data_IF_455851044610
#
_entry.id   IF_455851044610
#
_cell.length_a   1.000
_cell.length_b   1.000
_cell.length_c   1.000
_cell.angle_alpha   90.00
_cell.angle_beta   90.00
_cell.angle_gamma   90.00
#
_symmetry.space_group_name_H-M   'P 1'
#
loop_
_entity.id
_entity.type
_entity.pdbx_description
1 polymer ?
#
# COMPACT_ATOMS: atom_id res chain seq x y z
N UNK A 1 -16.92 -38.08 -14.38
CA UNK A 1 -15.27 -37.42 -14.71
C UNK A 1 -15.95 -35.68 -14.55
N UNK A 2 -15.86 -35.46 -13.19
CA UNK A 2 -16.58 -33.58 -13.42
C UNK A 2 -15.45 -33.48 -13.48
N UNK A 3 -15.62 -32.65 -14.57
CA UNK A 3 -15.37 -30.82 -14.74
C UNK A 3 -15.28 -30.17 -13.50
N UNK A 4 -14.44 -29.68 -13.05
CA UNK A 4 -14.20 -29.09 -11.64
C UNK A 4 -13.94 -27.38 -12.46
N UNK A 5 -15.33 -26.62 -12.58
CA UNK A 5 -15.43 -25.32 -12.86
C UNK A 5 -14.47 -24.36 -11.98
N UNK A 6 -13.56 -24.35 -12.77
CA UNK A 6 -12.73 -22.83 -12.37
C UNK A 6 -13.83 -21.61 -12.29
N UNK A 7 -14.38 -21.44 -11.43
CA UNK A 7 -14.84 -19.88 -10.72
C UNK A 7 -13.86 -18.90 -11.17
N UNK A 8 -13.99 -18.27 -11.96
CA UNK A 8 -13.24 -16.61 -12.22
C UNK A 8 -14.37 -16.23 -11.25
N UNK A 9 -14.11 -15.36 -9.99
CA UNK A 9 -14.71 -14.56 -9.61
C UNK A 9 -14.90 -13.15 -9.55
N UNK A 10 -15.56 -12.97 -10.89
CA UNK A 10 -15.54 -11.39 -11.17
C UNK A 10 -15.78 -10.85 -10.12
N UNK A 11 -15.28 -9.52 -9.70
CA UNK A 11 -15.75 -9.10 -8.39
C UNK A 11 -17.10 -8.18 -8.39
N UNK A 12 -17.98 -8.67 -7.50
CA UNK A 12 -19.28 -8.09 -7.85
C UNK A 12 -19.53 -6.55 -7.67
N UNK A 13 -20.76 -6.27 -8.74
CA UNK A 13 -20.59 -4.74 -8.17
C UNK A 13 -20.77 -3.49 -7.21
N UNK A 14 -21.45 -4.22 -5.84
CA UNK A 14 -21.24 -4.42 -4.79
C UNK A 14 -19.91 -3.77 -4.13
N UNK A 15 -18.87 -4.91 -4.36
CA UNK A 15 -17.52 -4.66 -3.87
C UNK A 15 -17.01 -3.33 -4.25
N UNK A 16 -16.79 -3.24 -5.91
CA UNK A 16 -16.45 -2.24 -7.01
C UNK A 16 -16.86 -0.98 -5.85
N UNK A 17 -18.39 -1.01 -5.87
CA UNK A 17 -19.04 0.65 -5.12
C UNK A 17 -18.08 0.44 -4.26
N UNK A 18 -17.71 -0.23 -2.94
CA UNK A 18 -17.41 -0.20 -1.85
C UNK A 18 -15.85 0.56 -1.89
N UNK A 19 -15.20 0.07 -2.62
CA UNK A 19 -13.80 0.07 -2.93
C UNK A 19 -13.80 1.85 -3.21
N UNK A 20 -14.79 2.31 -3.92
CA UNK A 20 -14.64 3.48 -5.11
C UNK A 20 -15.19 4.67 -3.84
N UNK A 21 -15.95 4.11 -2.59
CA UNK A 21 -16.52 4.84 -1.65
C UNK A 21 -15.59 4.93 -0.82
N UNK A 22 -14.52 4.25 -0.24
CA UNK A 22 -13.41 4.39 0.83
C UNK A 22 -12.44 5.19 0.25
N UNK A 23 -12.17 4.76 -1.14
CA UNK A 23 -11.51 5.93 -2.01
C UNK A 23 -11.56 7.53 -2.11
N UNK A 24 -12.94 7.52 -2.35
CA UNK A 24 -13.27 8.89 -1.95
C UNK A 24 -13.37 9.43 -0.62
N UNK A 25 -13.03 8.69 0.00
CA UNK A 25 -13.52 9.34 1.70
C UNK A 25 -12.07 9.36 1.94
N UNK A 26 -11.01 8.86 1.80
CA UNK A 26 -9.37 9.33 2.17
C UNK A 26 -9.63 10.08 1.42
N UNK A 27 -9.35 9.93 0.12
CA UNK A 27 -9.09 11.69 -0.87
C UNK A 27 -9.68 12.62 0.06
N UNK A 28 -10.93 12.72 0.31
CA UNK A 28 -11.72 14.14 0.95
C UNK A 28 -10.86 14.60 2.30
N UNK A 29 -10.40 13.13 3.36
CA UNK A 29 -9.66 13.71 4.54
C UNK A 29 -8.34 14.05 4.05
N UNK A 30 -7.66 13.81 2.55
CA UNK A 30 -6.30 13.77 2.34
C UNK A 30 -6.72 15.70 2.05
N UNK A 31 -7.52 16.17 0.84
CA UNK A 31 -7.62 17.08 0.50
C UNK A 31 -8.04 18.12 1.94
N UNK A 32 -8.47 17.96 2.64
CA UNK A 32 -8.49 18.71 3.96
C UNK A 32 -7.42 18.84 5.25
N UNK A 33 -6.63 17.57 4.62
CA UNK A 33 -5.55 17.62 5.70
C UNK A 33 -4.18 18.15 4.51
N UNK A 34 -4.21 18.43 3.38
CA UNK A 34 -3.49 19.63 2.47
C UNK A 34 -3.93 20.23 1.96
N UNK A 35 -3.77 21.59 2.28
CA UNK A 35 -4.49 22.80 1.98
C UNK A 35 -3.54 23.43 1.22
N UNK A 36 -3.57 23.74 -0.15
CA UNK A 36 -3.41 25.42 -1.36
C UNK A 36 -3.03 26.27 -0.28
N UNK A 37 -2.49 26.40 0.63
CA UNK A 37 -1.88 27.68 1.40
C UNK A 37 -0.41 28.59 1.02
N UNK A 38 -0.69 29.63 1.52
CA UNK A 38 0.78 30.40 1.43
C UNK A 38 1.94 29.81 2.11
N UNK A 39 3.39 29.77 2.00
CA UNK A 39 4.02 29.72 0.82
C UNK A 39 3.47 28.62 -0.38
N UNK A 40 2.78 29.04 -1.81
CA UNK A 40 2.50 27.83 -2.25
C UNK A 40 3.49 27.54 -2.97
N UNK A 41 5.46 27.84 -3.02
CA UNK A 41 6.54 27.08 -3.50
C UNK A 41 6.30 25.91 -2.53
N UNK A 42 5.83 25.92 -1.33
CA UNK A 42 5.90 24.21 -0.69
C UNK A 42 4.62 23.53 -0.84
N UNK A 43 3.56 24.18 -0.58
CA UNK A 43 2.00 23.52 -0.37
C UNK A 43 1.92 23.30 -1.56
N UNK A 44 2.10 24.14 -2.57
CA UNK A 44 1.47 23.49 -4.08
C UNK A 44 2.31 22.16 -4.32
N UNK A 45 3.45 22.12 -4.61
CA UNK A 45 4.09 20.75 -4.86
C UNK A 45 4.01 19.25 -4.41
N UNK A 46 4.17 20.44 -2.73
CA UNK A 46 3.62 19.15 -1.86
C UNK A 46 2.15 18.22 -2.03
N UNK A 47 1.07 19.28 -2.49
CA UNK A 47 -0.66 18.73 -2.81
C UNK A 47 -0.27 18.34 -4.49
N UNK A 48 0.03 18.70 -5.27
CA UNK A 48 0.20 17.98 -6.61
C UNK A 48 0.83 16.61 -6.72
N UNK A 49 1.87 16.38 -6.15
CA UNK A 49 2.88 15.31 -5.92
C UNK A 49 2.00 14.05 -5.27
N UNK A 50 1.24 14.34 -4.17
CA UNK A 50 0.32 13.71 -3.40
C UNK A 50 -0.99 13.12 -4.33
N UNK A 51 -1.36 14.05 -5.19
CA UNK A 51 -2.72 13.89 -6.07
C UNK A 51 -2.05 13.04 -7.44
N UNK A 52 -0.94 13.44 -7.67
CA UNK A 52 -0.69 12.57 -8.51
C UNK A 52 0.10 11.41 -8.98
N UNK A 53 0.53 10.75 -7.53
CA UNK A 53 0.92 9.70 -7.88
C UNK A 53 0.24 8.40 -7.89
N UNK A 54 0.01 6.97 -8.36
CA UNK A 54 -0.70 6.68 -8.96
C UNK A 54 -1.17 6.05 -7.65
N UNK A 55 -2.85 5.03 -8.00
CA UNK A 55 -3.74 4.20 -7.38
C UNK A 55 -2.82 3.54 -6.58
N UNK A 56 -2.56 3.05 -5.28
CA UNK A 56 -2.69 2.17 -4.70
C UNK A 56 -3.89 1.32 -3.52
N UNK A 57 -4.06 -0.01 -3.57
CA UNK A 57 -4.40 -0.68 -2.99
C UNK A 57 -4.29 -0.44 -1.46
N UNK A 58 -3.42 -0.63 -0.59
CA UNK A 58 -3.26 -0.79 0.68
C UNK A 58 -3.88 0.29 1.76
N UNK A 59 -3.82 2.03 1.63
CA UNK A 59 -5.13 2.73 1.94
C UNK A 59 -6.09 2.36 2.05
N UNK A 60 -6.54 2.01 1.21
CA UNK A 60 -8.24 1.34 1.22
C UNK A 60 -8.56 -0.10 1.82
N UNK A 61 -7.82 -0.89 1.59
CA UNK A 61 -7.67 -2.59 2.48
C UNK A 61 -7.23 -1.97 4.17
N UNK A 62 -6.79 -0.91 4.35
CA UNK A 62 -6.64 -0.50 5.80
C UNK A 62 -7.96 -0.59 6.62
N UNK A 63 -9.05 0.46 5.34
CA UNK A 63 -10.37 0.56 6.02
C UNK A 63 -10.95 -0.37 6.12
N UNK A 64 -10.90 -1.76 4.92
CA UNK A 64 -11.62 -2.45 5.15
C UNK A 64 -11.17 -4.02 5.66
N UNK A 65 -9.84 -3.62 6.15
CA UNK A 65 -9.41 -4.34 7.31
C UNK A 65 -10.35 -4.19 8.42
N UNK A 66 -9.86 -2.78 8.92
CA UNK A 66 -11.04 -2.58 10.32
C UNK A 66 -12.83 -2.45 10.21
N UNK A 67 -12.97 -2.42 8.76
CA UNK A 67 -14.51 -2.65 8.78
C UNK A 67 -14.88 -4.14 9.00
N UNK A 68 -13.76 -5.20 8.56
CA UNK A 68 -13.94 -6.61 8.77
C UNK A 68 -14.06 -6.94 10.29
N UNK A 69 -13.08 -6.13 10.78
CA UNK A 69 -12.96 -6.28 12.41
C UNK A 69 -14.20 -5.94 13.11
N UNK A 70 -14.84 -5.36 13.04
CA UNK A 70 -16.33 -4.62 13.43
C UNK A 70 -16.10 -3.23 13.82
N UNK A 71 -15.32 -2.82 13.13
CA UNK A 71 -14.53 -1.10 13.92
C UNK A 71 -15.58 -0.17 12.72
N UNK A 72 -15.69 1.35 13.04
CA UNK A 72 -15.89 1.98 12.15
C UNK A 72 -15.24 2.67 11.10
N UNK A 73 -15.36 2.68 9.73
CA UNK A 73 -14.13 3.21 9.04
C UNK A 73 -13.45 4.39 9.42
N UNK A 74 -14.19 5.33 10.04
CA UNK A 74 -13.93 6.47 10.35
C UNK A 74 -12.69 6.87 10.84
N UNK A 75 -12.35 5.53 12.18
CA UNK A 75 -11.42 5.00 13.20
C UNK A 75 -9.61 4.86 12.14
N UNK A 76 -9.91 4.23 10.69
CA UNK A 76 -9.15 4.31 9.80
C UNK A 76 -8.86 5.07 9.16
N UNK A 77 -9.75 5.92 8.47
CA UNK A 77 -9.59 6.98 7.34
C UNK A 77 -8.18 7.87 7.63
N UNK A 78 -7.47 8.21 9.18
CA UNK A 78 -6.22 9.02 9.38
C UNK A 78 -4.73 7.98 9.12
N UNK A 79 -5.19 6.74 9.33
CA UNK A 79 -4.00 5.65 8.97
C UNK A 79 -4.03 5.26 7.52
N UNK A 80 -5.17 5.26 6.78
CA UNK A 80 -5.27 4.65 5.45
C UNK A 80 -4.65 6.40 4.33
N UNK A 81 -5.25 7.48 5.09
CA UNK A 81 -4.43 8.57 4.58
C UNK A 81 -2.94 8.65 4.83
N UNK A 82 -2.37 8.70 5.35
CA UNK A 82 -1.20 8.51 6.04
C UNK A 82 -0.11 7.67 5.04
N UNK A 83 -0.87 6.48 5.03
CA UNK A 83 -0.48 5.00 4.06
C UNK A 83 -0.44 5.73 2.81
N UNK A 84 -1.82 6.52 2.08
CA UNK A 84 -1.06 7.27 0.56
C UNK A 84 -0.67 7.73 0.81
N UNK A 85 0.03 9.19 1.88
CA UNK A 85 0.91 9.98 1.45
C UNK A 85 2.62 9.15 1.62
N UNK A 86 2.69 8.02 2.18
CA UNK A 86 3.54 7.40 2.07
C UNK A 86 3.87 6.70 0.91
N UNK A 87 2.80 5.95 0.04
CA UNK A 87 2.52 5.65 -1.00
C UNK A 87 3.89 6.76 -1.93
N UNK A 88 2.70 8.36 -2.15
CA UNK A 88 2.99 8.96 -2.86
C UNK A 88 4.59 9.86 -2.86
N UNK A 89 4.80 9.90 -1.41
CA UNK A 89 6.27 10.36 -1.00
C UNK A 89 7.27 9.19 -1.28
N UNK A 90 6.94 7.98 -1.50
CA UNK A 90 8.11 6.83 -1.82
C UNK A 90 7.96 7.36 -3.16
N UNK A 91 6.75 6.71 -4.18
CA UNK A 91 6.83 6.84 -5.18
C UNK A 91 7.21 8.07 -5.96
N UNK A 92 7.41 9.09 -5.21
CA UNK A 92 8.65 10.59 -5.63
C UNK A 92 9.69 9.90 -5.70
N UNK A 93 10.43 9.40 -4.38
CA UNK A 93 11.79 9.05 -4.60
C UNK A 93 12.39 8.78 -5.40
N UNK A 94 11.48 7.47 -5.68
CA UNK A 94 11.74 6.01 -6.85
C UNK A 94 11.97 6.66 -8.29
N UNK A 95 11.19 7.94 -8.28
CA UNK A 95 11.41 8.15 -9.55
C UNK A 95 12.29 9.57 -10.23
N UNK A 96 12.58 9.99 -8.69
CA UNK A 96 13.87 11.17 -8.79
C UNK A 96 14.84 11.09 -10.23
N UNK A 97 15.22 12.10 -10.58
CA UNK A 97 16.14 11.65 -11.65
C UNK A 97 17.75 12.09 -11.20
N UNK A 98 18.28 10.81 -11.05
CA UNK A 98 19.19 10.92 -10.87
C UNK A 98 20.33 11.16 -11.83
N UNK A 99 21.52 11.53 -11.56
CA UNK A 99 22.69 12.19 -12.59
C UNK A 99 23.28 10.08 -12.69
N UNK A 100 23.60 9.61 -12.31
CA UNK A 100 24.07 7.85 -12.47
C UNK A 100 23.29 7.13 -12.64
N UNK A 101 21.65 7.51 -12.55
CA UNK A 101 20.59 6.49 -12.89
C UNK A 101 20.15 6.30 -14.84
N UNK A 102 19.93 5.24 -14.86
CA UNK A 102 19.77 5.05 -16.42
C UNK A 102 18.13 5.79 -16.47
N UNK A 103 17.72 6.39 -16.75
CA UNK A 103 16.24 7.34 -16.62
C UNK A 103 15.40 6.22 -16.05
N UNK A 104 14.48 6.78 -15.18
CA UNK A 104 13.07 6.27 -14.54
C UNK A 104 11.90 6.71 -15.97
N UNK A 105 11.36 5.77 -16.86
CA UNK A 105 10.70 6.18 -17.30
C UNK A 105 9.88 7.46 -16.92
N UNK A 106 9.32 8.43 -17.99
CA UNK A 106 8.38 9.47 -17.74
C UNK A 106 6.70 9.14 -17.28
N UNK A 107 6.87 8.36 -15.88
CA UNK A 107 5.25 7.86 -15.64
C UNK A 107 4.70 9.71 -14.85
N UNK A 108 5.67 10.26 -14.56
CA UNK A 108 5.58 11.20 -13.86
C UNK A 108 5.88 12.65 -14.75
N UNK A 109 4.51 13.53 -15.06
CA UNK A 109 5.02 14.64 -15.80
C UNK A 109 5.85 15.46 -14.65
N UNK A 110 7.27 15.86 -15.09
CA UNK A 110 8.09 16.68 -14.05
C UNK A 110 7.94 17.73 -13.91
N UNK A 111 6.71 18.35 -13.81
CA UNK A 111 6.81 19.80 -13.63
C UNK A 111 7.26 20.46 -12.63
N UNK A 112 8.20 20.02 -11.47
CA UNK A 112 8.83 20.28 -10.74
C UNK A 112 10.25 20.02 -10.47
N UNK A 113 11.14 20.91 -10.36
CA UNK A 113 12.53 20.71 -10.35
C UNK A 113 13.12 19.77 -9.81
N UNK A 114 14.59 18.66 -10.09
CA UNK A 114 14.55 17.19 -9.13
C UNK A 114 15.06 17.84 -7.37
N UNK A 115 15.46 18.82 -7.23
CA UNK A 115 15.76 19.72 -5.90
C UNK A 115 14.41 19.43 -5.51
N UNK A 116 13.24 20.07 -5.94
CA UNK A 116 11.81 20.66 -5.16
C UNK A 116 11.45 18.67 -5.34
N UNK A 117 11.18 18.17 -6.15
CA UNK A 117 10.91 16.39 -5.91
C UNK A 117 11.79 15.98 -5.00
N UNK A 118 13.01 16.41 -4.54
CA UNK A 118 13.74 15.73 -3.16
C UNK A 118 13.13 15.69 -1.89
N UNK A 119 12.56 16.95 -1.86
CA UNK A 119 12.25 17.51 -0.52
C UNK A 119 10.89 17.55 -0.09
N UNK A 120 10.07 17.10 -1.06
CA UNK A 120 8.80 17.17 -1.02
C UNK A 120 8.55 15.83 -0.40
N UNK A 121 9.20 14.37 -0.24
CA UNK A 121 8.37 13.33 0.25
C UNK A 121 9.18 13.92 1.59
N UNK A 122 10.35 14.15 2.12
CA UNK A 122 10.79 14.71 3.44
C UNK A 122 9.72 15.50 4.27
N UNK A 123 8.70 16.56 3.70
CA UNK A 123 7.79 17.13 4.29
C UNK A 123 6.31 16.29 4.24
N UNK A 124 6.22 15.11 3.09
CA UNK A 124 5.14 14.37 3.25
C UNK A 124 4.76 13.18 3.91
N UNK A 125 5.99 12.53 4.53
CA UNK A 125 6.34 11.54 5.31
C UNK A 125 6.00 12.08 7.13
N UNK A 126 6.63 13.25 7.20
CA UNK A 126 5.99 13.96 8.83
C UNK A 126 5.15 14.33 8.92
N UNK A 127 3.98 14.52 7.58
CA UNK A 127 2.14 15.17 7.71
C UNK A 127 1.94 13.73 8.05
N UNK A 128 1.87 12.32 7.63
CA UNK A 128 1.59 11.20 7.77
C UNK A 128 1.59 11.02 9.12
N UNK A 129 3.03 10.78 9.78
CA UNK A 129 2.72 10.82 11.56
C UNK A 129 1.82 11.90 12.43
N UNK A 130 2.17 13.46 11.83
CA UNK A 130 0.94 13.80 12.22
C UNK A 130 -0.55 13.60 11.83
N UNK A 131 -1.26 13.37 11.06
CA UNK A 131 -2.34 12.50 10.65
C UNK A 131 -2.39 11.41 11.55
N UNK A 132 -1.81 10.70 12.10
CA UNK A 132 -2.17 9.19 12.95
C UNK A 132 -2.04 10.03 13.81
N UNK A 133 -1.19 10.81 14.43
CA UNK A 133 -1.19 11.12 16.05
C UNK A 133 -2.32 12.33 16.26
N UNK A 134 -2.65 13.01 15.28
CA UNK A 134 -4.23 13.70 15.56
C UNK A 134 -5.71 13.13 15.60
N UNK A 135 -5.43 11.60 15.32
CA UNK A 135 -6.59 10.68 15.29
C UNK A 135 -6.60 10.20 16.60
N UNK A 136 -5.99 10.61 17.58
CA UNK A 136 -5.98 10.61 18.95
C UNK A 136 -7.02 11.25 19.43
N UNK A 137 -8.29 10.09 20.48
CA UNK A 137 -9.37 11.10 20.42
C UNK A 137 -9.96 9.58 22.35
N UNK A 138 -9.54 10.95 23.37
CA UNK A 138 -9.68 10.84 24.55
C UNK A 138 -10.69 9.66 24.55
N UNK A 139 -11.91 10.21 24.25
CA UNK A 139 -13.49 9.53 24.28
C UNK A 139 -13.38 8.60 23.47
N UNK A 140 -12.49 7.99 22.74
CA UNK A 140 -12.46 6.65 22.40
C UNK A 140 -11.46 5.77 22.87
N UNK A 141 -10.61 5.95 23.99
CA UNK A 141 -9.40 4.96 24.42
C UNK A 141 -8.71 4.66 23.74
N UNK A 142 -7.97 5.24 22.47
CA UNK A 142 -7.68 4.65 21.89
C UNK A 142 -5.86 5.10 21.52
N UNK A 143 -5.43 5.76 22.65
CA UNK A 143 -3.91 6.31 22.67
C UNK A 143 -3.00 5.01 22.44
N UNK A 144 -3.26 3.59 22.69
CA UNK A 144 -2.50 2.79 22.64
C UNK A 144 -2.30 2.25 21.36
N UNK A 145 -4.12 1.89 20.43
CA UNK A 145 -3.61 2.16 18.90
C UNK A 145 -2.99 2.93 18.54
N UNK A 146 -3.14 3.91 18.68
CA UNK A 146 -2.67 5.11 17.91
C UNK A 146 -1.41 5.08 18.10
N UNK A 147 -0.11 4.68 19.12
CA UNK A 147 0.51 4.86 19.42
C UNK A 147 1.32 3.45 18.65
N UNK A 148 0.53 1.72 18.42
CA UNK A 148 0.95 0.62 17.79
C UNK A 148 0.89 1.06 16.46
N UNK A 149 -0.19 1.70 15.68
CA UNK A 149 -0.46 2.20 14.32
C UNK A 149 0.70 3.20 13.94
N UNK A 150 1.49 3.82 14.89
CA UNK A 150 2.33 4.79 14.51
C UNK A 150 4.02 3.93 14.41
N UNK A 151 4.09 2.79 15.40
CA UNK A 151 5.05 1.87 15.23
C UNK A 151 5.01 0.88 14.16
N UNK A 152 4.00 0.55 13.39
CA UNK A 152 3.67 -0.23 12.01
C UNK A 152 3.77 0.31 11.02
N UNK A 153 3.28 1.92 11.24
CA UNK A 153 3.90 2.32 10.09
C UNK A 153 5.33 3.09 9.60
N UNK A 154 6.18 3.38 11.00
CA UNK A 154 7.56 3.63 10.94
C UNK A 154 8.70 2.36 10.58
N UNK A 155 8.34 1.15 10.80
CA UNK A 155 8.18 -0.37 11.11
C UNK A 155 8.20 -0.53 9.12
N UNK A 156 7.48 -0.57 9.04
CA UNK A 156 7.17 -0.46 7.02
C UNK A 156 7.71 0.54 6.02
N UNK A 157 7.99 1.37 6.30
CA UNK A 157 8.53 2.32 5.80
C UNK A 157 9.95 2.15 6.20
N UNK A 158 10.50 2.14 7.40
CA UNK A 158 11.94 2.00 7.19
C UNK A 158 12.95 1.01 6.86
N UNK A 159 13.94 0.94 7.64
CA UNK A 159 15.51 -0.06 7.23
C UNK A 159 14.97 -1.42 7.31
N UNK A 160 13.77 -1.87 7.44
CA UNK A 160 13.40 -3.27 7.71
C UNK A 160 12.68 -3.79 7.07
N UNK A 161 11.84 -2.29 5.78
CA UNK A 161 10.67 -2.44 5.14
C UNK A 161 10.72 -2.01 4.12
N UNK A 162 10.10 -1.11 3.29
CA UNK A 162 9.89 -0.46 2.08
C UNK A 162 11.54 -0.32 1.77
N UNK A 163 11.94 0.52 2.36
CA UNK A 163 13.25 1.19 2.18
C UNK A 163 14.47 0.09 1.96
N UNK A 164 14.46 -1.53 2.57
CA UNK A 164 15.40 -2.25 2.21
C UNK A 164 15.34 -3.18 1.25
N UNK A 165 13.69 -2.96 0.71
CA UNK A 165 13.56 -3.64 -0.61
C UNK A 165 13.75 -2.64 -1.97
N UNK A 166 14.28 -1.48 -1.98
CA UNK A 166 14.75 -0.44 -2.40
C UNK A 166 16.18 -0.25 -2.50
N UNK A 167 16.62 -0.39 -1.27
CA UNK A 167 18.22 -0.64 -0.80
C UNK A 167 19.19 -1.87 -1.77
N UNK A 168 18.21 -3.24 -1.57
CA UNK A 168 18.74 -4.28 -2.73
C UNK A 168 18.08 -4.44 -3.71
N UNK A 169 17.26 -4.06 -3.99
CA UNK A 169 16.95 -3.60 -5.88
C UNK A 169 18.27 -2.58 -6.43
N UNK A 170 18.55 -1.49 -5.86
CA UNK A 170 19.50 -0.81 -6.30
C UNK A 170 20.84 -1.23 -5.81
N UNK A 171 21.52 -1.90 -5.24
CA UNK A 171 22.55 -3.24 -5.08
C UNK A 171 22.66 -3.92 -6.14
N UNK A 172 21.52 -4.35 -6.28
CA UNK A 172 21.33 -5.50 -7.28
C UNK A 172 21.54 -4.65 -8.97
N UNK A 173 20.80 -4.08 -9.18
CA UNK A 173 21.30 -2.85 -10.43
C UNK A 173 22.67 -2.02 -10.47
N UNK A 174 23.76 -1.74 -9.29
CA UNK A 174 24.49 -1.14 -9.98
C UNK A 174 25.11 -2.75 -9.72
N UNK A 175 25.20 -3.69 -9.47
CA UNK A 175 26.25 -4.75 -8.93
C UNK A 175 26.50 -6.10 -10.17
N UNK A 176 25.96 -5.29 -11.20
CA UNK A 176 26.47 -5.80 -13.25
C UNK A 176 27.14 -7.24 -13.12
N UNK A 177 26.85 -8.22 -12.54
CA UNK A 177 27.28 -9.64 -12.92
C UNK A 177 25.96 -10.06 -13.90
N UNK A 178 26.14 -10.70 -15.05
CA UNK A 178 24.85 -11.10 -15.45
C UNK A 178 24.57 -12.04 -15.55
N UNK A 179 24.62 -12.92 -14.24
CA UNK A 179 23.91 -14.01 -13.23
C UNK A 179 22.99 -13.65 -11.85
N UNK A 180 22.52 -12.11 -12.05
CA UNK A 180 21.35 -12.35 -11.35
C UNK A 180 20.20 -12.78 -11.52
N UNK A 181 19.56 -13.88 -10.71
CA UNK A 181 18.55 -14.89 -10.99
C UNK A 181 17.23 -13.59 -11.42
N UNK A 182 16.78 -13.55 -12.22
CA UNK A 182 15.83 -12.48 -12.65
C UNK A 182 14.65 -12.57 -10.90
N UNK A 183 14.36 -13.50 -10.97
CA UNK A 183 13.62 -14.32 -9.20
C UNK A 183 13.96 -12.91 -8.89
N UNK A 184 14.91 -13.28 -8.10
CA UNK A 184 15.57 -12.20 -7.00
C UNK A 184 15.47 -10.71 -7.10
N UNK A 185 14.89 -10.15 -8.10
CA UNK A 185 15.04 -8.89 -8.46
C UNK A 185 12.92 -8.78 -8.29
N UNK A 186 12.64 -9.81 -9.06
CA UNK A 186 10.92 -9.84 -8.88
C UNK A 186 10.76 -9.97 -7.25
N UNK A 187 11.13 -10.92 -6.69
CA UNK A 187 10.55 -11.17 -5.02
C UNK A 187 10.78 -9.52 -4.62
N UNK A 188 11.89 -9.11 -5.09
CA UNK A 188 12.38 -8.04 -4.01
C UNK A 188 11.47 -6.72 -4.11
N UNK A 189 11.05 -6.36 -5.32
CA UNK A 189 9.48 -5.84 -5.55
C UNK A 189 8.25 -6.14 -5.16
N UNK A 190 7.89 -7.19 -5.03
CA UNK A 190 6.34 -7.72 -4.78
C UNK A 190 6.59 -7.65 -3.36
N UNK A 191 7.34 -8.80 -3.16
CA UNK A 191 7.27 -8.42 -1.62
C UNK A 191 7.92 -7.07 -0.25
N UNK A 192 8.79 -6.99 -0.83
CA UNK A 192 9.29 -6.00 0.31
C UNK A 192 8.36 -4.49 -0.29
N UNK A 193 8.17 -4.21 -0.99
CA UNK A 193 7.76 -2.48 -0.91
C UNK A 193 6.15 -3.27 -1.34
N UNK A 194 5.74 -3.51 -2.56
CA UNK A 194 3.97 -4.08 -2.36
C UNK A 194 3.54 -4.47 -1.27
N UNK A 195 4.66 -5.81 -1.28
CA UNK A 195 3.51 -6.73 0.27
C UNK A 195 3.63 -6.28 2.02
N UNK A 196 4.91 -5.48 2.08
CA UNK A 196 5.10 -4.80 3.46
C UNK A 196 4.22 -4.22 3.52
N UNK A 197 4.10 -2.73 2.47
CA UNK A 197 3.22 -1.73 2.86
C UNK A 197 1.38 -2.25 2.72
N UNK A 198 1.22 -3.39 2.36
CA UNK A 198 -0.16 -3.77 2.08
C UNK A 198 -0.30 -4.47 3.54
N UNK A 199 0.18 -5.49 4.36
CA UNK A 199 1.21 -5.78 5.47
C UNK A 199 0.60 -4.81 6.83
N UNK A 200 1.27 -3.67 6.38
CA UNK A 200 1.16 -2.70 7.52
C UNK A 200 0.07 -1.96 7.71
N UNK A 201 -0.68 -1.68 6.31
CA UNK A 201 -2.15 -0.66 6.27
C UNK A 201 -3.38 -2.11 6.57
N UNK A 202 -3.29 -3.55 6.75
CA UNK A 202 -4.46 -4.40 7.02
C UNK A 202 -4.09 -4.62 8.45
N UNK A 203 -2.59 -4.76 8.91
CA UNK A 203 -2.41 -4.41 10.43
C UNK A 203 -2.61 -3.31 11.29
N UNK A 204 -2.82 -1.90 10.54
CA UNK A 204 -3.46 -1.11 11.14
C UNK A 204 -5.00 -0.53 11.26
N UNK A 205 -5.56 -1.34 10.12
CA UNK A 205 -6.89 -1.46 10.04
C UNK A 205 -7.37 -2.39 11.22
N UNK A 206 -6.99 -3.63 11.35
CA UNK A 206 -7.29 -4.19 12.40
C UNK A 206 -6.72 -3.79 13.61
N UNK A 207 -5.81 -3.48 13.97
CA UNK A 207 -5.71 -2.54 15.43
C UNK A 207 -6.61 -1.18 15.65
N UNK A 208 -6.87 -0.41 14.93
CA UNK A 208 -7.72 0.33 15.09
C UNK A 208 -9.40 0.30 15.35
N UNK A 209 -9.84 -1.29 14.31
CA UNK A 209 -10.97 -1.84 14.38
C UNK A 209 -10.76 -2.50 15.74
N UNK A 210 -10.18 -3.09 16.49
CA UNK A 210 -10.07 -3.63 17.56
C UNK A 210 -9.94 -4.94 18.12
N UNK A 211 -9.22 -5.26 16.81
CA UNK A 211 -8.70 -6.57 16.30
C UNK A 211 -7.77 -7.15 17.54
N UNK A 212 -8.02 -8.55 17.65
CA UNK A 212 -6.95 -9.33 18.51
C UNK A 212 -5.51 -9.37 18.06
N UNK A 213 -4.74 -10.00 18.75
CA UNK A 213 -3.54 -10.06 17.96
C UNK A 213 -3.31 -11.06 17.28
N UNK A 214 -3.85 -12.49 17.02
CA UNK A 214 -4.50 -13.29 15.55
C UNK A 214 -4.78 -12.85 14.95
N UNK A 215 -5.84 -12.17 14.84
CA UNK A 215 -6.95 -11.61 13.78
C UNK A 215 -6.10 -10.42 13.19
N UNK A 216 -4.94 -9.93 13.80
CA UNK A 216 -4.21 -8.79 13.58
C UNK A 216 -3.23 -9.24 12.90
N UNK A 217 -2.45 -10.39 13.29
CA UNK A 217 -1.61 -11.03 12.40
C UNK A 217 -1.93 -11.57 11.31
N UNK A 218 -3.16 -12.22 10.91
CA UNK A 218 -3.52 -12.97 10.11
C UNK A 218 -4.23 -11.91 8.58
N UNK A 219 -4.49 -10.55 9.55
CA UNK A 219 -4.77 -9.82 8.48
C UNK A 219 -3.57 -8.89 8.05
N UNK A 220 -2.55 -9.01 8.72
CA UNK A 220 -1.08 -8.83 8.35
C UNK A 220 -0.48 -9.55 7.35
N UNK A 221 -0.61 -10.59 7.43
CA UNK A 221 -0.18 -11.98 6.87
C UNK A 221 -0.92 -11.85 5.63
N UNK A 222 -2.61 -11.78 5.15
CA UNK A 222 -3.56 -11.62 4.43
C UNK A 222 -3.06 -10.09 3.23
N UNK A 223 -2.39 -9.38 4.01
CA UNK A 223 -2.04 -8.43 3.42
C UNK A 223 -1.05 -8.00 2.61
N UNK A 224 0.34 -8.84 3.58
CA UNK A 224 1.10 -9.23 2.61
C UNK A 224 1.08 -10.13 1.16
N UNK A 225 0.28 -11.17 1.23
CA UNK A 225 -0.06 -11.41 -0.06
C UNK A 225 -1.06 -10.84 -1.07
N UNK A 226 -1.94 -10.36 -0.64
CA UNK A 226 -2.67 -8.86 -1.77
C UNK A 226 -1.19 -8.16 -2.35
N UNK A 227 -0.41 -7.14 -1.35
CA UNK A 227 0.28 -6.66 -2.06
C UNK A 227 1.26 -7.67 -2.58
N UNK A 228 1.89 -8.54 -2.65
CA UNK A 228 2.80 -9.32 -3.65
C UNK A 228 1.89 -9.48 -5.07
N UNK A 229 0.56 -9.85 -5.15
CA UNK A 229 -0.11 -9.99 -6.12
C UNK A 229 -0.12 -8.71 -6.49
N UNK A 230 -0.04 -7.75 -6.35
CA UNK A 230 0.17 -6.24 -6.79
C UNK A 230 1.13 -5.74 -7.68
N UNK A 231 2.51 -6.07 -6.37
CA UNK A 231 3.47 -6.16 -7.29
C UNK A 231 3.90 -6.61 -8.31
N UNK A 232 3.27 -8.13 -8.17
CA UNK A 232 3.84 -8.92 -9.41
C UNK A 232 2.95 -8.51 -10.54
N UNK A 233 1.79 -8.25 -10.65
CA UNK A 233 0.89 -7.43 -11.81
C UNK A 233 1.48 -6.32 -12.27
N UNK A 234 1.64 -5.24 -11.35
CA UNK A 234 2.54 -3.87 -12.12
C UNK A 234 3.40 -4.58 -12.69
N UNK A 235 4.68 -5.19 -12.17
CA UNK A 235 5.56 -5.88 -12.89
C UNK A 235 4.98 -6.84 -14.34
N UNK A 236 4.11 -7.44 -14.31
CA UNK A 236 3.42 -8.03 -15.94
C UNK A 236 3.56 -7.26 -16.65
N UNK A 237 3.01 -5.98 -16.20
CA UNK A 237 2.10 -4.81 -17.60
C UNK A 237 3.90 -4.08 -17.91
N UNK A 238 4.51 -4.15 -17.74
CA UNK A 238 6.18 -3.50 -17.40
C UNK A 238 7.19 -4.14 -18.54
N UNK A 239 7.02 -6.04 -18.14
CA UNK A 239 8.36 -6.48 -18.53
C UNK A 239 7.69 -7.82 -19.77
N UNK A 240 6.63 -8.46 -19.67
CA UNK A 240 6.41 -9.20 -20.66
C UNK A 240 7.13 -10.63 -21.32
N UNK A 241 8.17 -10.80 -20.72
CA UNK A 241 8.88 -12.37 -20.24
C UNK A 241 8.46 -12.89 -19.01
N UNK A 242 8.38 -14.23 -19.01
CA UNK A 242 7.82 -14.51 -17.75
C UNK A 242 6.44 -15.21 -17.15
N UNK A 243 5.58 -14.62 -18.08
CA UNK A 243 3.77 -14.89 -17.74
C UNK A 243 3.08 -15.66 -16.81
N UNK A 244 4.12 -17.26 -17.54
CA UNK A 244 2.97 -18.42 -16.89
C UNK A 244 3.80 -18.64 -16.03
N UNK A 245 5.02 -18.06 -15.18
CA UNK A 245 5.93 -18.17 -13.97
C UNK A 245 4.82 -17.12 -13.12
N UNK A 246 5.04 -15.89 -13.54
CA UNK A 246 3.98 -14.69 -12.56
C UNK A 246 2.51 -15.26 -12.23
N UNK A 247 2.07 -15.95 -13.05
CA UNK A 247 0.27 -16.05 -13.08
C UNK A 247 0.21 -17.31 -11.80
N UNK A 248 1.18 -18.70 -12.13
CA UNK A 248 1.64 -19.47 -11.32
C UNK A 248 1.49 -18.74 -9.46
N UNK A 249 2.23 -17.93 -10.13
CA UNK A 249 2.87 -17.60 -8.32
C UNK A 249 1.61 -16.72 -7.66
N UNK A 250 1.09 -15.68 -9.04
CA UNK A 250 -0.14 -15.30 -8.07
C UNK A 250 -1.47 -16.01 -7.72
N UNK A 251 -1.70 -17.56 -8.26
CA UNK A 251 -2.60 -18.10 -8.41
C UNK A 251 -2.52 -18.92 -6.90
N UNK A 252 -1.19 -19.32 -6.87
CA UNK A 252 -0.66 -19.38 -5.55
C UNK A 252 -1.06 -18.53 -4.13
N UNK A 253 -0.42 -17.48 -4.53
CA UNK A 253 -0.87 -16.53 -3.28
C UNK A 253 -2.16 -16.01 -3.38
N UNK A 254 -3.21 -15.91 -4.41
CA UNK A 254 -4.88 -16.04 -4.33
C UNK A 254 -5.12 -16.68 -3.27
N UNK A 255 -4.44 -18.09 -3.47
CA UNK A 255 -4.81 -19.11 -2.18
C UNK A 255 -4.61 -18.99 -1.00
N UNK A 256 -3.18 -18.47 -0.99
CA UNK A 256 -2.69 -18.27 0.60
C UNK A 256 -3.16 -16.80 1.15
N UNK A 257 -3.52 -15.87 0.41
CA UNK A 257 -4.62 -14.90 1.05
C UNK A 257 -5.91 -15.41 1.41
N UNK A 258 -6.79 -16.04 0.84
CA UNK A 258 -8.17 -16.94 1.35
C UNK A 258 -8.03 -17.76 2.53
N UNK A 259 -6.85 -18.02 2.40
CA UNK A 259 -6.61 -18.86 3.27
C UNK A 259 -6.53 -18.27 5.56
N UNK A 260 -6.14 -17.03 4.71
CA UNK A 260 -5.83 -16.33 6.29
C UNK A 260 -7.13 -15.56 6.36
N UNK A 261 -8.08 -15.62 5.19
CA UNK A 261 -9.72 -14.95 5.42
C UNK A 261 -10.72 -16.26 6.00
N UNK A 262 -10.26 -17.54 6.23
CA UNK A 262 -11.01 -18.42 6.74
C UNK A 262 -11.35 -18.28 8.25
N UNK A 263 -10.34 -17.24 8.72
CA UNK A 263 -10.13 -17.45 10.37
C UNK A 263 -11.49 -16.18 10.96
N UNK A 264 -12.04 -15.68 9.58
CA UNK A 264 -12.69 -14.43 10.12
C UNK A 264 -14.59 -14.94 10.01
N UNK A 265 -14.47 -16.19 9.74
CA UNK A 265 -16.08 -16.85 9.94
C UNK A 265 -17.36 -16.18 10.77
N UNK A 266 -17.90 -15.72 10.00
CA UNK A 266 -19.52 -15.33 10.07
C UNK A 266 -19.60 -13.76 9.74
N UNK A 267 -18.36 -13.37 9.66
CA UNK A 267 -18.69 -11.95 8.91
C UNK A 267 -18.24 -11.34 7.57
N UNK A 268 -18.88 -10.60 7.04
CA UNK A 268 -18.89 -9.97 5.87
C UNK A 268 -17.24 -9.64 5.69
N UNK A 269 -17.04 -10.57 4.24
CA UNK A 269 -15.89 -10.88 3.95
C UNK A 269 -16.05 -10.39 2.31
N UNK A 270 -16.99 -10.04 1.64
CA UNK A 270 -17.34 -10.02 0.30
C UNK A 270 -16.65 -8.88 0.08
N UNK A 271 -15.83 -7.46 1.46
CA UNK A 271 -15.45 -6.72 1.07
C UNK A 271 -14.07 -6.20 0.31
N UNK A 272 -13.45 -7.22 1.71
CA UNK A 272 -11.98 -7.23 1.82
C UNK A 272 -11.49 -8.54 0.80
N UNK A 273 -12.03 -9.72 0.44
CA UNK A 273 -12.16 -10.80 -0.34
C UNK A 273 -12.07 -10.30 -1.78
N UNK A 274 -12.20 -8.96 -2.66
CA UNK A 274 -12.54 -8.49 -3.76
C UNK A 274 -10.41 -7.74 -3.80
N UNK A 275 -10.54 -7.42 -2.99
CA UNK A 275 -8.60 -6.97 -2.99
C UNK A 275 -6.92 -8.65 -3.39
N UNK A 276 -8.19 -9.36 -3.41
CA UNK A 276 -7.45 -10.50 -4.05
C UNK A 276 -7.38 -10.83 -5.85
N UNK A 277 -8.50 -10.08 -6.43
CA UNK A 277 -8.86 -10.12 -7.76
C UNK A 277 -9.09 -8.79 -8.03
N UNK A 278 -9.14 -7.55 -7.61
CA UNK A 278 -9.08 -6.04 -8.30
C UNK A 278 -7.31 -5.88 -8.15
N UNK A 279 -6.87 -6.24 -9.69
CA UNK A 279 -6.07 -5.62 -10.21
C UNK A 279 -5.99 -5.86 -11.49
#
# INVERSE_FOLDING_TARGET
MSRTHENHHVPTSTSIVVSASITADIEAHLKQSITLKPPLSVHEPMYNLVFSAPPNSAPSLCVAACELVGGHRSKAIAAASALRLLHAANFTHEHLPLTDSPSPSPVIHNSYDPSIQLLMPDAILPLGFELLAQSYNPAQNNSDRVLRVIVEFARAFGSKGILDGQYRQRVVSISNGDEVDNAERVDCSGREKEGKMHACAAACGAILGDANEEETEKLRTFGLYVGMIQGYSIKFMREREEEKEAERTIKELRNLALKELEHFHGRKLEPISSFIYCL
#
